data_IF_280147467633
#
_entry.id   IF_280147467633
#
_cell.length_a   1.000
_cell.length_b   1.000
_cell.length_c   1.000
_cell.angle_alpha   90.00
_cell.angle_beta   90.00
_cell.angle_gamma   90.00
#
_symmetry.space_group_name_H-M   'P 1'
#
loop_
_entity.id
_entity.type
_entity.pdbx_description
1 polymer ?
#
# COMPACT_ATOMS: atom_id res chain seq x y z
N UNK A 1 -42.67 3.71 -39.42
CA UNK A 1 -42.09 2.80 -39.60
C UNK A 1 -40.50 3.32 -38.42
N UNK A 2 -40.33 2.16 -37.40
CA UNK A 2 -39.87 2.62 -36.19
C UNK A 2 -38.58 2.72 -36.84
N UNK A 3 -37.53 3.81 -36.18
CA UNK A 3 -35.85 3.89 -36.26
C UNK A 3 -35.29 2.47 -35.44
N UNK A 4 -34.87 1.44 -35.76
CA UNK A 4 -33.78 1.26 -35.27
C UNK A 4 -32.83 1.62 -34.19
N UNK A 5 -32.39 1.56 -33.31
CA UNK A 5 -31.26 2.39 -32.75
C UNK A 5 -30.06 1.81 -33.54
N UNK A 6 -29.23 2.75 -33.89
CA UNK A 6 -28.22 2.27 -34.42
C UNK A 6 -27.10 1.23 -33.39
N UNK A 7 -26.80 0.42 -33.70
CA UNK A 7 -26.14 -0.56 -32.94
C UNK A 7 -24.76 0.32 -33.50
N UNK A 8 -24.20 0.98 -31.75
CA UNK A 8 -22.89 1.55 -31.92
C UNK A 8 -22.04 0.40 -31.89
N UNK A 9 -21.23 0.15 -32.79
CA UNK A 9 -20.49 -1.33 -33.26
C UNK A 9 -18.87 -0.59 -32.12
N UNK A 10 -19.01 -1.60 -31.14
CA UNK A 10 -17.75 -1.77 -29.92
C UNK A 10 -17.05 -0.92 -30.85
N UNK A 11 -15.97 0.12 -30.38
CA UNK A 11 -15.11 0.45 -30.60
C UNK A 11 -13.91 -0.85 -30.19
N UNK A 12 -12.88 -0.66 -31.48
CA UNK A 12 -11.88 -1.64 -31.20
C UNK A 12 -11.19 -1.50 -29.92
N UNK A 13 -10.70 -2.41 -29.23
CA UNK A 13 -9.70 -1.62 -27.98
C UNK A 13 -8.47 -1.08 -28.36
N UNK A 14 -7.97 0.00 -28.08
CA UNK A 14 -7.03 0.53 -28.35
C UNK A 14 -5.87 -0.22 -28.15
N UNK A 15 -4.71 -0.30 -28.75
CA UNK A 15 -3.56 -0.99 -27.96
C UNK A 15 -2.62 -0.42 -27.63
N UNK A 16 -1.96 -1.50 -26.47
CA UNK A 16 -1.08 -0.78 -25.44
C UNK A 16 -0.07 -0.02 -25.91
N UNK A 17 0.49 1.16 -24.85
CA UNK A 17 1.32 1.98 -25.27
C UNK A 17 2.90 1.50 -25.55
N UNK A 18 3.95 1.72 -26.74
CA UNK A 18 4.42 0.51 -27.05
C UNK A 18 5.63 0.77 -26.09
N UNK A 19 6.04 1.98 -25.34
CA UNK A 19 6.93 1.80 -24.35
C UNK A 19 6.19 1.25 -23.15
N UNK A 20 5.02 0.41 -23.34
CA UNK A 20 5.00 -0.42 -21.78
C UNK A 20 5.36 -1.57 -21.64
N UNK A 21 6.02 -1.62 -20.25
CA UNK A 21 6.88 -2.81 -19.80
C UNK A 21 6.02 -3.83 -19.25
N UNK A 22 6.42 -5.26 -19.29
CA UNK A 22 5.36 -5.93 -19.05
C UNK A 22 6.43 -6.61 -17.67
N UNK A 23 5.31 -6.45 -16.54
CA UNK A 23 5.24 -6.99 -15.40
C UNK A 23 5.38 -8.34 -15.26
N UNK A 24 6.85 -9.01 -14.85
CA UNK A 24 6.56 -10.54 -14.21
C UNK A 24 6.82 -10.93 -13.27
N UNK A 25 5.51 -11.85 -12.68
CA UNK A 25 5.89 -12.01 -11.14
C UNK A 25 4.83 -13.19 -10.37
N UNK A 26 5.24 -14.08 -9.87
CA UNK A 26 4.73 -15.44 -9.73
C UNK A 26 3.06 -15.32 -9.50
N UNK A 27 2.52 -14.48 -8.58
CA UNK A 27 1.86 -13.88 -8.08
C UNK A 27 0.38 -13.67 -9.20
N UNK A 28 0.83 -13.65 -10.49
CA UNK A 28 0.25 -13.29 -12.01
C UNK A 28 -0.70 -14.52 -12.37
N UNK A 29 -1.89 -14.56 -12.38
CA UNK A 29 -2.56 -15.62 -12.75
C UNK A 29 -3.86 -14.86 -13.37
N UNK A 30 -3.82 -15.57 -14.75
CA UNK A 30 -5.52 -15.39 -15.60
C UNK A 30 -4.91 -14.01 -16.60
N UNK A 31 -3.85 -13.10 -16.26
CA UNK A 31 -3.10 -12.44 -17.99
C UNK A 31 -2.13 -12.25 -18.06
N UNK A 32 -1.90 -11.53 -18.58
CA UNK A 32 -0.37 -10.20 -18.73
C UNK A 32 -0.68 -8.98 -18.09
N UNK A 33 0.30 -8.69 -17.46
CA UNK A 33 0.66 -7.14 -17.01
C UNK A 33 1.89 -6.42 -17.97
N UNK A 34 1.08 -5.53 -17.80
CA UNK A 34 2.30 -4.18 -18.49
C UNK A 34 1.74 -3.25 -17.99
N UNK A 35 2.72 -2.24 -17.60
CA UNK A 35 2.51 -0.98 -16.98
C UNK A 35 4.07 -0.01 -17.32
N UNK A 36 3.05 1.52 -17.59
CA UNK A 36 4.22 2.63 -17.88
C UNK A 36 3.26 3.81 -17.00
N UNK A 37 4.43 4.82 -16.46
CA UNK A 37 4.05 5.47 -15.92
C UNK A 37 3.03 5.23 -14.49
N UNK A 38 1.64 6.06 -14.36
CA UNK A 38 0.86 5.90 -13.31
C UNK A 38 -0.49 4.77 -13.64
N UNK A 39 -0.01 3.98 -14.46
CA UNK A 39 -1.18 3.17 -15.48
C UNK A 39 -0.57 1.46 -15.33
N UNK A 40 -1.19 0.85 -15.46
CA UNK A 40 -0.94 -0.41 -15.10
C UNK A 40 -2.31 -1.72 -16.16
N UNK A 41 -1.75 -2.32 -16.91
CA UNK A 41 -3.01 -3.01 -18.28
C UNK A 41 -2.68 -4.72 -17.81
N UNK A 42 -4.23 -4.70 -17.85
CA UNK A 42 -4.22 -6.72 -17.68
C UNK A 42 -4.66 -7.46 -19.17
N UNK A 43 -4.34 -7.74 -19.77
CA UNK A 43 -4.71 -8.23 -20.70
C UNK A 43 -4.83 -9.42 -20.68
N UNK A 44 -6.50 -10.27 -20.65
CA UNK A 44 -7.36 -11.19 -20.06
C UNK A 44 -6.41 -12.38 -21.41
N UNK A 45 -6.10 -13.48 -20.99
CA UNK A 45 -5.45 -14.19 -21.75
C UNK A 45 -7.16 -15.01 -22.14
N UNK A 46 -7.67 -15.49 -21.41
CA UNK A 46 -8.53 -16.49 -21.95
C UNK A 46 -10.31 -15.95 -21.04
N UNK A 47 -10.45 -14.94 -21.69
CA UNK A 47 -11.67 -14.11 -21.47
C UNK A 47 -12.95 -14.77 -21.41
N UNK A 48 -13.92 -14.82 -19.87
CA UNK A 48 -15.29 -15.49 -19.94
C UNK A 48 -16.05 -14.17 -19.70
N UNK A 49 -17.22 -14.46 -19.56
CA UNK A 49 -18.38 -13.72 -18.95
C UNK A 49 -18.27 -13.27 -17.75
N UNK A 50 -17.96 -13.96 -16.62
CA UNK A 50 -17.32 -13.93 -15.15
C UNK A 50 -15.92 -14.59 -15.44
N UNK A 51 -15.30 -14.31 -14.08
CA UNK A 51 -13.92 -14.13 -14.41
C UNK A 51 -12.91 -13.45 -13.34
N UNK A 52 -12.07 -14.26 -12.95
CA UNK A 52 -10.61 -13.52 -11.99
C UNK A 52 -9.69 -13.07 -13.06
N UNK A 53 -8.78 -12.11 -12.36
CA UNK A 53 -7.59 -12.28 -12.56
C UNK A 53 -6.50 -11.53 -11.00
N UNK A 54 -5.41 -12.25 -11.29
CA UNK A 54 -4.43 -11.68 -10.02
C UNK A 54 -3.64 -10.77 -10.23
N UNK A 55 -3.33 -9.94 -9.13
CA UNK A 55 -2.11 -9.30 -9.68
C UNK A 55 -0.94 -9.24 -8.29
N UNK A 56 0.41 -9.33 -8.17
CA UNK A 56 0.72 -8.74 -6.81
C UNK A 56 -0.01 -7.40 -6.64
N UNK A 57 0.58 -7.56 -5.13
CA UNK A 57 0.45 -6.29 -4.69
C UNK A 57 1.12 -5.08 -4.82
N UNK A 58 1.07 -3.89 -5.20
CA UNK A 58 1.67 -2.32 -5.47
C UNK A 58 1.54 -1.82 -4.68
N UNK A 59 2.99 -0.99 -4.73
CA UNK A 59 2.96 0.38 -3.66
C UNK A 59 2.95 1.92 -4.61
N UNK A 60 1.75 1.86 -4.61
CA UNK A 60 0.84 3.33 -5.17
C UNK A 60 -0.48 2.80 -4.49
N UNK A 61 -1.17 4.03 -4.55
CA UNK A 61 -2.83 4.69 -4.30
C UNK A 61 -3.27 3.97 -5.44
N UNK A 62 -4.51 3.56 -5.39
CA UNK A 62 -5.27 2.88 -6.55
C UNK A 62 -6.55 4.13 -6.54
N UNK A 63 -6.39 4.82 -7.84
CA UNK A 63 -7.70 5.76 -8.26
C UNK A 63 -8.88 5.82 -8.97
N UNK A 64 -8.27 4.50 -9.84
CA UNK A 64 -9.82 3.79 -10.67
C UNK A 64 -9.44 2.41 -11.53
N UNK A 65 -10.39 1.73 -11.68
CA UNK A 65 -10.54 0.55 -12.27
C UNK A 65 -11.04 -0.06 -13.29
N UNK A 66 -11.39 -0.10 -14.50
CA UNK A 66 -11.88 -0.08 -15.70
C UNK A 66 -11.62 -0.88 -16.44
N UNK A 67 -12.77 -1.69 -17.49
CA UNK A 67 -12.27 -2.19 -18.64
C UNK A 67 -11.68 -0.49 -19.40
N UNK A 68 -11.09 -1.09 -20.20
CA UNK A 68 -10.06 -0.14 -21.07
C UNK A 68 -11.02 0.16 -22.45
N UNK A 69 -10.73 1.43 -22.33
CA UNK A 69 -12.01 2.20 -23.35
C UNK A 69 -13.39 2.71 -22.88
N UNK A 70 -14.14 1.62 -21.92
CA UNK A 70 -15.16 2.26 -21.12
C UNK A 70 -14.73 3.00 -20.07
N UNK A 71 -16.35 3.99 -20.04
CA UNK A 71 -16.37 4.89 -18.60
C UNK A 71 -16.51 3.96 -17.58
N UNK A 72 -15.97 4.11 -16.18
CA UNK A 72 -16.19 3.60 -15.12
C UNK A 72 -17.11 3.01 -14.79
N UNK A 73 -17.96 1.78 -14.63
CA UNK A 73 -18.93 1.32 -14.49
C UNK A 73 -19.04 -0.52 -13.92
N UNK A 74 -19.96 -0.54 -13.10
CA UNK A 74 -20.38 -1.81 -12.19
C UNK A 74 -19.69 -2.71 -12.67
N UNK A 75 -18.76 -3.94 -13.13
CA UNK A 75 -17.86 -4.67 -13.70
C UNK A 75 -17.01 -5.13 -12.75
N UNK A 76 -16.15 -4.50 -12.36
CA UNK A 76 -15.05 -5.10 -11.87
C UNK A 76 -14.98 -4.40 -10.21
N UNK A 77 -14.50 -5.32 -9.55
CA UNK A 77 -14.47 -5.82 -8.24
C UNK A 77 -13.37 -6.02 -7.57
N UNK A 78 -12.70 -5.00 -6.83
CA UNK A 78 -10.92 -5.87 -6.27
C UNK A 78 -11.41 -6.11 -4.79
N UNK A 79 -10.72 -7.41 -4.78
CA UNK A 79 -10.44 -7.98 -3.44
C UNK A 79 -8.74 -7.55 -3.46
N UNK A 80 -8.71 -7.00 -2.17
CA UNK A 80 -7.51 -7.37 -1.58
C UNK A 80 -6.87 -8.29 -0.45
N UNK A 81 -5.94 -8.64 -0.95
CA UNK A 81 -5.43 -9.81 -0.20
C UNK A 81 -4.00 -9.39 -0.07
N UNK A 82 -3.12 -9.79 1.36
CA UNK A 82 -2.11 -9.53 1.98
C UNK A 82 -0.41 -9.25 1.02
N UNK A 83 -0.62 -10.11 -0.07
CA UNK A 83 0.65 -10.23 -1.09
C UNK A 83 -0.06 -9.76 -2.35
N UNK A 84 -1.62 -10.01 -2.92
CA UNK A 84 -1.86 -10.19 -3.93
C UNK A 84 -3.34 -9.41 -3.97
N UNK A 85 -3.69 -9.17 -5.24
CA UNK A 85 -5.08 -8.55 -5.49
C UNK A 85 -5.61 -9.01 -6.71
N UNK A 86 -7.18 -9.54 -6.43
CA UNK A 86 -8.06 -9.70 -7.44
C UNK A 86 -8.75 -9.02 -7.71
N UNK A 87 -8.71 -8.89 -9.36
CA UNK A 87 -10.20 -7.90 -9.59
C UNK A 87 -10.90 -9.42 -10.46
N UNK A 88 -12.17 -8.68 -10.47
CA UNK A 88 -13.25 -9.93 -10.35
C UNK A 88 -14.22 -9.27 -11.02
N UNK A 89 -15.24 -10.08 -12.08
CA UNK A 89 -16.41 -9.27 -12.78
C UNK A 89 -17.09 -10.55 -12.88
N UNK A 90 -18.34 -10.21 -12.85
CA UNK A 90 -19.68 -11.14 -13.13
C UNK A 90 -20.23 -11.13 -14.34
N UNK A 91 -19.76 -9.88 -14.92
CA UNK A 91 -20.35 -9.20 -16.24
C UNK A 91 -19.01 -8.56 -16.76
N UNK A 92 -18.78 -9.40 -18.91
CA UNK A 92 -17.78 -8.64 -19.12
C UNK A 92 -18.39 -8.01 -20.91
N UNK A 93 -18.02 -6.62 -21.16
CA UNK A 93 -18.49 -6.58 -22.52
C UNK A 93 -17.74 -7.35 -23.21
N UNK A 94 -18.90 -7.39 -23.89
CA UNK A 94 -18.24 -8.27 -25.30
C UNK A 94 -16.82 -8.54 -25.79
N UNK A 95 -16.74 -6.83 -26.04
CA UNK A 95 -15.43 -6.56 -27.02
C UNK A 95 -13.82 -6.24 -25.61
N UNK A 96 -14.37 -6.39 -24.61
CA UNK A 96 -13.15 -5.96 -23.33
C UNK A 96 -12.21 -7.08 -23.13
N UNK A 97 -11.02 -7.20 -23.55
CA UNK A 97 -9.65 -8.07 -23.24
C UNK A 97 -8.68 -7.09 -22.19
N UNK A 98 -8.91 -5.84 -21.82
CA UNK A 98 -8.04 -4.98 -21.28
C UNK A 98 -8.80 -4.57 -20.11
N UNK A 99 -8.23 -4.68 -19.13
CA UNK A 99 -8.73 -3.86 -17.23
C UNK A 99 -7.53 -3.52 -17.54
N UNK A 100 -7.96 -1.94 -17.11
CA UNK A 100 -6.96 -0.76 -16.49
C UNK A 100 -7.15 -0.49 -15.45
N UNK A 101 -6.08 0.08 -14.81
CA UNK A 101 -5.59 0.46 -13.45
C UNK A 101 -5.13 1.67 -13.13
N UNK A 102 -5.51 2.76 -13.11
CA UNK A 102 -4.80 4.03 -12.71
C UNK A 102 -4.45 4.18 -11.27
N UNK A 103 -3.09 4.97 -11.05
CA UNK A 103 -2.60 5.13 -9.63
C UNK A 103 -2.29 6.43 -9.32
N UNK A 104 -1.90 7.17 -8.09
CA UNK A 104 -1.49 8.07 -8.00
C UNK A 104 0.13 8.07 -8.48
N UNK A 105 1.02 7.39 -7.99
CA UNK A 105 2.08 7.40 -8.48
C UNK A 105 2.40 6.20 -9.49
N UNK A 106 3.67 5.94 -9.80
CA UNK A 106 4.34 4.64 -10.96
C UNK A 106 3.79 3.16 -10.04
N UNK A 107 3.46 2.39 -10.18
CA UNK A 107 2.73 1.29 -9.86
C UNK A 107 3.78 0.18 -9.28
N UNK A 108 4.71 0.05 -8.44
CA UNK A 108 5.69 -0.42 -8.24
C UNK A 108 5.75 -2.00 -7.28
N UNK A 109 6.13 -2.61 -7.56
CA UNK A 109 6.85 -3.83 -6.42
C UNK A 109 7.48 -2.94 -5.51
N UNK A 110 6.91 -3.85 -4.27
CA UNK A 110 7.60 -3.04 -2.83
C UNK A 110 9.13 -3.53 -3.33
N UNK A 111 9.61 -4.67 -3.43
CA UNK A 111 11.22 -4.78 -3.55
C UNK A 111 11.46 -4.26 -4.53
N UNK A 112 11.13 -3.43 -5.76
CA UNK A 112 11.93 -2.32 -6.67
C UNK A 112 11.32 -0.77 -5.65
N UNK A 113 10.82 -0.46 -4.62
CA UNK A 113 11.17 0.61 -4.04
C UNK A 113 12.16 1.19 -3.03
N UNK A 114 13.03 2.23 -3.26
CA UNK A 114 14.31 2.14 -2.69
C UNK A 114 13.69 2.95 -1.03
N UNK A 115 14.81 2.62 -0.17
CA UNK A 115 14.18 3.81 1.40
C UNK A 115 14.32 5.18 0.93
N UNK A 116 12.82 5.54 1.78
CA UNK A 116 12.30 6.71 2.02
C UNK A 116 13.31 8.05 2.15
N UNK A 117 13.67 9.22 1.86
CA UNK A 117 14.46 9.81 1.77
C UNK A 117 13.55 11.13 2.26
N UNK A 118 14.29 12.06 3.43
CA UNK A 118 13.59 13.05 3.89
C UNK A 118 13.19 14.48 2.54
N UNK A 119 12.11 14.72 2.67
CA UNK A 119 12.36 16.32 2.08
C UNK A 119 12.82 17.28 2.46
N UNK A 120 12.97 18.59 1.30
CA UNK A 120 14.40 19.41 1.75
C UNK A 120 14.00 19.94 2.72
N UNK A 121 12.52 19.99 3.43
CA UNK A 121 12.50 20.72 5.14
C UNK A 121 12.70 19.81 5.98
N UNK A 122 13.29 18.40 5.47
CA UNK A 122 13.76 18.02 6.94
C UNK A 122 12.63 16.99 7.53
N UNK A 123 11.21 17.01 6.58
CA UNK A 123 10.04 15.98 6.72
C UNK A 123 10.28 14.92 6.15
N UNK A 124 10.10 13.70 7.09
CA UNK A 124 9.88 12.19 5.96
C UNK A 124 8.53 11.82 6.06
N UNK A 125 7.93 11.48 5.17
CA UNK A 125 6.32 10.84 5.22
C UNK A 125 7.11 9.70 5.07
N UNK A 126 6.33 8.44 5.36
CA UNK A 126 6.16 6.70 5.12
C UNK A 126 4.78 6.57 4.61
N UNK A 127 4.24 6.57 3.96
CA UNK A 127 3.10 6.36 3.49
C UNK A 127 2.70 4.48 3.51
N UNK A 128 1.45 4.55 3.72
CA UNK A 128 1.02 3.08 3.73
C UNK A 128 1.06 2.54 2.73
N UNK A 129 1.34 2.65 1.45
CA UNK A 129 1.85 2.42 -0.25
C UNK A 129 2.85 1.88 0.35
N UNK A 130 3.81 2.00 1.12
CA UNK A 130 5.41 1.88 0.98
C UNK A 130 5.92 0.62 2.40
N UNK A 131 4.34 0.38 3.01
CA UNK A 131 4.75 -0.38 4.69
C UNK A 131 4.40 -1.84 3.80
N UNK A 132 5.77 -2.42 4.15
CA UNK A 132 5.79 -4.25 4.35
C UNK A 132 4.86 -4.64 5.17
N UNK A 133 3.70 -5.33 4.89
CA UNK A 133 3.34 -6.21 6.10
C UNK A 133 2.90 -7.91 6.03
N UNK A 134 2.94 -7.76 7.70
CA UNK A 134 3.57 -9.13 8.12
C UNK A 134 2.57 -9.47 9.05
N UNK A 135 1.49 -10.61 9.13
CA UNK A 135 0.84 -11.33 9.22
C UNK A 135 -0.67 -12.09 8.72
N UNK A 136 -1.81 -12.15 9.21
CA UNK A 136 -2.42 -13.46 8.29
C UNK A 136 -3.70 -12.31 7.45
N UNK A 137 -3.86 -11.73 8.77
CA UNK A 137 -4.75 -10.49 7.66
C UNK A 137 -4.23 -9.11 7.25
N UNK A 138 -3.43 -8.86 7.96
CA UNK A 138 -3.48 -7.32 7.89
C UNK A 138 -2.57 -6.63 6.65
N UNK A 139 -2.86 -5.89 5.74
CA UNK A 139 -2.75 -6.24 4.44
C UNK A 139 -2.97 -3.96 3.97
N UNK A 140 -2.12 -3.83 2.56
CA UNK A 140 -2.09 -2.58 2.51
C UNK A 140 -3.37 -2.51 1.38
N UNK A 141 -4.31 -1.84 1.60
CA UNK A 141 -5.71 -1.40 1.04
C UNK A 141 -5.77 -0.06 0.09
N UNK A 142 -5.55 -0.57 -0.87
CA UNK A 142 -4.93 0.61 -1.78
C UNK A 142 -5.83 1.76 -2.25
N UNK A 143 -7.18 1.48 -2.58
CA UNK A 143 -8.84 2.45 -2.32
C UNK A 143 -8.35 3.97 -2.45
N UNK A 144 -8.11 4.71 -3.30
CA UNK A 144 -7.93 6.43 -2.29
C UNK A 144 -8.69 6.78 -1.39
N UNK A 145 -9.83 6.55 -1.18
CA UNK A 145 -10.67 6.61 0.13
C UNK A 145 -9.93 6.56 1.54
N UNK A 146 -9.11 5.01 0.84
CA UNK A 146 -8.42 4.16 2.26
C UNK A 146 -7.14 4.70 2.55
N UNK A 147 -6.58 3.92 1.27
CA UNK A 147 -5.28 4.21 1.12
C UNK A 147 -4.08 4.32 2.33
N UNK A 148 -4.33 2.57 2.97
CA UNK A 148 -4.20 2.75 4.73
C UNK A 148 -3.74 1.21 4.75
N UNK A 149 -2.61 0.84 6.10
CA UNK A 149 -2.79 -0.11 6.27
C UNK A 149 -4.04 -0.55 7.18
N UNK A 150 -4.28 -1.58 6.86
CA UNK A 150 -6.14 -1.84 8.24
C UNK A 150 -5.61 -3.32 8.45
N UNK A 151 -6.68 -3.58 8.58
CA UNK A 151 -6.92 -5.44 9.15
C UNK A 151 -6.03 -6.01 10.19
N UNK A 152 -5.46 -4.98 11.21
CA UNK A 152 -5.03 -5.55 12.18
C UNK A 152 -5.63 -6.05 13.52
N UNK A 153 -5.83 -7.68 13.22
CA UNK A 153 -6.39 -8.23 14.10
C UNK A 153 -5.62 -9.44 14.72
N UNK A 154 -4.29 -9.04 14.53
CA UNK A 154 -3.39 -10.57 15.35
C UNK A 154 -2.68 -9.76 16.21
N UNK A 155 -2.58 -10.24 17.12
CA UNK A 155 -0.98 -9.88 18.14
C UNK A 155 0.09 -9.71 17.25
N UNK A 156 0.99 -10.81 16.86
CA UNK A 156 2.21 -10.68 15.28
C UNK A 156 1.80 -9.88 14.36
N UNK A 157 1.07 -8.79 14.12
CA UNK A 157 0.57 -8.53 13.04
C UNK A 157 1.74 -7.29 12.90
N UNK A 158 2.45 -7.13 11.83
CA UNK A 158 3.56 -5.44 11.50
C UNK A 158 3.56 -5.05 10.17
N UNK A 159 3.49 -3.62 10.69
CA UNK A 159 4.06 -3.22 9.33
C UNK A 159 5.29 -2.19 9.09
N UNK A 160 6.19 -2.33 8.17
CA UNK A 160 7.61 -2.28 8.44
C UNK A 160 7.72 -1.01 7.29
N UNK A 161 8.59 -0.06 7.48
CA UNK A 161 8.95 0.62 6.41
C UNK A 161 10.71 1.02 6.45
N UNK A 162 11.31 0.96 5.42
CA UNK A 162 12.68 1.26 4.66
C UNK A 162 12.58 2.53 4.88
N UNK A 163 13.79 3.53 5.73
CA UNK A 163 13.70 4.95 5.42
C UNK A 163 15.60 5.71 5.37
N UNK A 164 15.67 6.05 4.91
CA UNK A 164 17.34 7.01 5.39
C UNK A 164 17.14 8.27 6.06
N UNK A 165 18.14 8.34 6.91
CA UNK A 165 17.90 9.27 7.58
C UNK A 165 19.58 10.69 7.74
N UNK A 166 19.76 11.73 7.38
CA UNK A 166 21.15 11.76 6.67
C UNK A 166 21.99 12.27 7.63
N UNK A 167 21.65 12.67 9.01
CA UNK A 167 21.94 12.96 10.24
C UNK A 167 21.16 12.51 11.27
N UNK A 168 22.09 12.10 11.83
CA UNK A 168 21.42 11.85 13.91
C UNK A 168 21.20 12.51 14.43
N UNK A 169 19.93 12.91 14.79
CA UNK A 169 19.05 13.66 15.70
C UNK A 169 17.96 13.34 16.35
N UNK A 170 17.18 14.36 17.04
CA UNK A 170 15.85 14.03 17.52
C UNK A 170 14.61 14.62 16.33
N UNK A 171 13.81 13.54 16.19
CA UNK A 171 12.79 13.38 15.16
C UNK A 171 11.36 13.59 16.16
N UNK A 172 10.57 14.23 15.82
CA UNK A 172 8.73 14.14 16.23
C UNK A 172 8.41 13.06 15.50
N UNK A 173 7.60 12.12 16.31
CA UNK A 173 7.04 11.46 15.32
C UNK A 173 5.36 11.44 15.59
N UNK A 174 4.82 11.50 14.52
CA UNK A 174 3.40 11.52 14.72
C UNK A 174 2.73 10.16 13.17
N UNK A 175 1.42 9.81 13.71
CA UNK A 175 1.05 8.77 13.08
C UNK A 175 -0.47 9.24 12.91
N UNK A 176 -0.70 8.95 11.12
CA UNK A 176 -1.86 9.41 10.79
C UNK A 176 -3.06 8.44 10.68
N UNK A 177 -3.60 8.34 11.81
CA UNK A 177 -4.35 6.88 12.28
C UNK A 177 -5.98 7.19 12.05
N UNK A 178 -6.91 6.04 11.76
CA UNK A 178 -8.05 6.10 11.46
C UNK A 178 -8.53 5.11 12.70
N UNK A 179 -9.86 5.16 13.51
CA UNK A 179 -10.41 3.73 14.37
C UNK A 179 -11.42 4.46 14.64
N UNK A 180 -12.55 3.07 14.44
CA UNK A 180 -13.71 3.42 14.33
C UNK A 180 -14.27 3.52 15.89
N UNK A 181 -15.68 3.72 15.98
CA UNK A 181 -16.31 4.40 17.07
C UNK A 181 -16.38 3.22 17.91
N UNK A 182 -16.14 2.81 19.44
CA UNK A 182 -16.30 2.43 20.31
C UNK A 182 -14.79 1.14 19.74
N UNK A 183 -13.85 1.33 18.88
CA UNK A 183 -12.79 0.52 18.69
C UNK A 183 -11.32 1.50 19.56
N UNK A 184 -11.60 2.37 19.91
CA UNK A 184 -10.09 2.97 20.52
C UNK A 184 -9.63 2.02 21.85
N UNK A 185 -8.62 2.36 22.32
CA UNK A 185 -7.70 1.64 23.87
C UNK A 185 -6.68 0.78 23.16
N UNK A 186 -6.51 0.32 22.00
CA UNK A 186 -5.83 -0.41 21.97
C UNK A 186 -4.26 0.27 21.90
N UNK A 187 -3.30 -0.62 22.42
CA UNK A 187 -2.02 -0.45 22.80
C UNK A 187 -1.22 -0.59 21.33
N UNK A 188 -0.07 -0.08 20.68
CA UNK A 188 0.50 -0.21 19.62
C UNK A 188 2.24 0.27 20.24
N UNK A 189 3.15 -0.34 19.41
CA UNK A 189 4.46 0.10 19.33
C UNK A 189 5.27 0.39 18.21
N UNK A 190 5.92 1.65 18.28
CA UNK A 190 6.37 1.83 16.90
C UNK A 190 8.18 1.74 17.47
N UNK A 191 8.72 1.25 16.88
CA UNK A 191 10.02 0.97 17.27
C UNK A 191 11.11 1.20 15.66
N UNK A 192 12.09 1.71 15.74
CA UNK A 192 13.11 2.68 14.87
C UNK A 192 14.73 1.61 14.87
N UNK A 193 14.83 0.84 14.34
CA UNK A 193 16.42 0.83 14.74
C UNK A 193 16.98 0.64 13.02
N UNK A 194 18.64 0.78 13.67
CA UNK A 194 19.49 0.95 12.79
C UNK A 194 19.49 -0.12 11.44
N UNK A 195 19.89 -0.40 10.28
CA UNK A 195 20.23 -1.65 9.75
C UNK A 195 21.83 -1.70 9.80
N UNK A 196 22.53 -2.92 10.06
CA UNK A 196 23.49 -3.35 9.68
C UNK A 196 23.54 -2.92 8.15
N UNK A 197 24.43 -2.77 7.67
CA UNK A 197 24.79 -2.78 5.88
C UNK A 197 24.38 -4.44 5.25
N UNK A 198 23.28 -4.51 4.75
CA UNK A 198 23.54 -6.10 3.88
C UNK A 198 22.09 -6.99 4.11
N UNK A 199 21.00 -6.38 4.86
CA UNK A 199 19.62 -7.04 5.21
C UNK A 199 18.40 -6.13 4.33
N UNK A 200 18.59 -6.62 2.70
CA UNK A 200 17.28 -6.22 2.24
C UNK A 200 16.25 -7.35 1.94
N UNK A 201 15.47 -7.60 2.62
CA UNK A 201 14.23 -7.72 1.96
C UNK A 201 13.89 -9.72 1.91
N UNK A 202 15.27 -10.59 2.55
CA UNK A 202 15.05 -11.77 1.69
C UNK A 202 15.40 -12.68 3.18
N UNK A 203 15.25 -12.34 4.28
CA UNK A 203 15.16 -12.82 5.29
C UNK A 203 16.25 -13.72 6.05
N UNK A 204 17.40 -13.63 5.40
CA UNK A 204 18.68 -13.36 5.59
C UNK A 204 19.27 -12.37 6.47
N UNK A 205 19.38 -12.86 7.56
CA UNK A 205 19.73 -11.92 8.66
C UNK A 205 21.55 -11.95 8.73
N UNK A 206 22.04 -11.13 8.24
CA UNK A 206 23.85 -11.13 7.94
C UNK A 206 23.54 -11.21 9.29
N UNK A 207 24.75 -12.17 10.49
CA UNK A 207 25.37 -11.66 11.71
C UNK A 207 26.05 -10.17 11.71
N UNK A 208 25.82 -9.49 11.79
CA UNK A 208 25.86 -8.33 12.45
C UNK A 208 25.21 -8.07 13.99
N UNK A 209 26.31 -6.94 14.39
CA UNK A 209 25.93 -6.57 16.01
C UNK A 209 24.65 -6.13 16.36
N UNK A 210 24.31 -6.25 17.49
CA UNK A 210 23.10 -5.62 18.01
C UNK A 210 22.50 -4.07 17.60
N UNK A 211 21.72 -3.65 16.45
CA UNK A 211 21.38 -3.01 16.12
C UNK A 211 20.43 -1.80 17.33
N UNK A 212 21.14 -0.62 17.17
CA UNK A 212 20.19 0.29 18.42
C UNK A 212 18.96 0.11 17.39
N UNK A 213 17.85 -0.11 18.82
CA UNK A 213 16.75 0.68 18.50
C UNK A 213 16.12 1.69 19.57
N UNK A 214 14.93 2.33 19.02
CA UNK A 214 14.57 3.41 20.27
C UNK A 214 12.92 2.77 19.30
N UNK A 215 11.96 3.10 20.98
CA UNK A 215 10.64 3.09 20.51
C UNK A 215 10.05 3.59 21.52
N UNK A 216 8.54 4.31 20.91
CA UNK A 216 7.67 4.68 21.41
C UNK A 216 6.47 3.86 22.00
N UNK A 217 5.63 3.94 22.82
CA UNK A 217 4.44 3.15 22.96
C UNK A 217 3.42 4.19 23.01
N UNK A 218 2.15 3.72 22.26
CA UNK A 218 1.12 4.28 22.43
C UNK A 218 -0.21 3.80 22.37
N UNK A 219 -0.88 4.74 22.99
CA UNK A 219 -2.43 4.27 22.79
C UNK A 219 -3.12 4.54 21.30
N UNK A 220 -3.94 4.05 20.86
CA UNK A 220 -4.67 4.44 19.80
C UNK A 220 -6.03 5.17 19.90
N UNK A 221 -6.54 6.00 19.67
CA UNK A 221 -7.97 7.05 20.11
C UNK A 221 -8.49 6.70 19.05
N UNK A 222 -10.20 6.86 19.48
CA UNK A 222 -11.36 6.79 18.56
C UNK A 222 -11.30 7.60 17.18
N UNK A 223 -11.59 7.92 16.16
CA UNK A 223 -11.75 9.22 14.81
C UNK A 223 -13.16 8.89 14.69
N UNK A 224 -14.08 7.81 15.32
CA UNK A 224 -15.66 7.52 14.95
C UNK A 224 -15.59 6.59 13.66
N UNK A 225 -14.52 6.95 13.12
CA UNK A 225 -14.29 5.86 11.57
C UNK A 225 -13.16 5.37 11.52
N UNK A 226 -13.03 4.31 10.61
CA UNK A 226 -11.44 3.43 10.52
C UNK A 226 -10.73 4.45 9.27
N UNK A 227 -11.85 5.12 8.30
CA UNK A 227 -11.49 6.03 7.31
C UNK A 227 -11.41 8.08 7.74
N UNK A 228 -11.70 7.73 8.82
CA UNK A 228 -11.50 9.28 9.43
C UNK A 228 -9.92 9.49 10.19
N UNK A 229 -9.21 9.93 9.02
CA UNK A 229 -7.63 9.88 9.56
C UNK A 229 -7.44 10.71 10.24
N UNK A 230 -7.06 10.93 11.33
CA UNK A 230 -6.41 12.04 12.30
C UNK A 230 -4.76 11.75 12.87
N UNK A 231 -4.10 13.18 12.63
CA UNK A 231 -2.70 12.98 12.97
C UNK A 231 -2.50 12.99 14.65
N UNK A 232 -2.10 12.10 15.00
CA UNK A 232 -1.65 11.70 16.36
C UNK A 232 -0.07 11.97 16.70
N UNK A 233 0.42 12.55 17.06
CA UNK A 233 2.13 13.14 18.05
C UNK A 233 1.90 12.18 18.91
N UNK A 234 3.12 11.48 18.69
CA UNK A 234 3.50 10.10 19.44
C UNK A 234 4.50 10.35 20.57
N UNK A 235 5.80 11.48 20.42
CA UNK A 235 6.65 11.91 21.00
C UNK A 235 7.58 12.19 20.12
N UNK A 236 8.90 12.31 20.41
CA UNK A 236 10.51 12.69 19.72
C UNK A 236 11.46 11.43 20.11
N UNK A 237 11.77 10.49 19.35
CA UNK A 237 12.82 9.76 19.09
C UNK A 237 13.94 10.30 18.71
N UNK A 238 15.43 10.03 19.55
CA UNK A 238 16.42 10.18 19.30
C UNK A 238 16.87 8.88 18.89
N UNK A 239 17.51 9.66 17.16
CA UNK A 239 17.80 8.71 16.45
C UNK A 239 19.30 9.03 16.35
N UNK A 240 20.38 8.00 17.19
CA UNK A 240 21.79 8.49 17.32
C UNK A 240 22.88 8.05 15.52
N UNK A 241 22.13 7.46 15.05
CA UNK A 241 22.84 6.99 13.76
C UNK A 241 21.77 7.80 12.80
N UNK A 242 22.78 8.44 11.47
CA UNK A 242 22.56 8.08 10.17
C UNK A 242 22.52 7.01 9.15
N UNK A 243 22.27 7.32 8.15
CA UNK A 243 21.93 5.98 6.71
C UNK A 243 20.92 5.41 7.11
N UNK A 244 20.49 4.26 6.52
CA UNK A 244 19.18 3.23 6.58
C UNK A 244 18.79 3.21 8.11
N UNK A 245 17.19 2.97 8.05
CA UNK A 245 16.64 2.34 9.22
C UNK A 245 15.29 2.02 8.79
N UNK A 246 15.08 1.16 9.56
CA UNK A 246 13.53 0.45 9.66
C UNK A 246 12.34 0.87 10.92
N UNK A 247 11.46 0.97 10.51
CA UNK A 247 10.67 1.68 11.51
C UNK A 247 9.68 0.47 11.42
N UNK A 248 9.31 0.29 12.53
CA UNK A 248 8.64 -1.54 12.28
C UNK A 248 6.75 -0.69 13.41
N UNK A 249 5.44 -0.64 12.94
CA UNK A 249 4.73 -0.62 13.95
C UNK A 249 4.08 -1.92 14.16
N UNK A 250 4.24 -2.74 15.70
CA UNK A 250 3.51 -3.36 16.37
C UNK A 250 2.08 -3.45 17.04
N UNK A 251 1.13 -4.29 16.91
CA UNK A 251 0.23 -4.41 18.84
C UNK A 251 1.15 -4.78 19.39
N UNK A 252 0.80 -4.17 20.61
CA UNK A 252 1.45 -4.48 22.11
C UNK A 252 -0.72 -5.12 22.63
N UNK A 253 -1.20 -4.44 22.60
CA UNK A 253 -2.50 -4.97 23.19
C UNK A 253 -3.48 -4.50 22.22
N UNK A 254 -4.74 -5.55 22.07
CA UNK A 254 -5.65 -5.11 20.80
C UNK A 254 -6.97 -5.42 21.73
N UNK A 255 -7.58 -4.37 22.28
CA UNK A 255 -8.78 -4.58 23.33
C UNK A 255 -10.24 -4.72 22.49
N UNK A 256 -10.49 -4.37 21.26
CA UNK A 256 -11.37 -4.13 20.38
C UNK A 256 -10.96 -5.43 19.54
N UNK A 257 -11.95 -4.92 18.36
CA UNK A 257 -11.92 -6.08 17.21
C UNK A 257 -10.37 -5.62 15.93
N UNK A 258 -9.92 -5.00 16.32
CA UNK A 258 -8.51 -4.13 15.59
C UNK A 258 -7.85 -3.13 15.81
N UNK A 259 -5.96 -3.13 16.06
CA UNK A 259 -5.74 -1.84 16.15
C UNK A 259 -5.61 -0.86 16.09
N UNK A 260 -6.48 -0.77 14.93
CA UNK A 260 -5.94 1.00 14.14
C UNK A 260 -6.33 0.54 12.71
N UNK A 261 -6.41 1.54 11.76
CA UNK A 261 -6.03 1.90 10.45
C UNK A 261 -4.80 3.05 10.24
N UNK A 262 -3.52 3.07 9.29
CA UNK A 262 -2.41 3.33 9.79
C UNK A 262 -2.41 3.96 7.72
N UNK A 263 -2.44 5.05 7.68
CA UNK A 263 -2.31 5.97 6.30
C UNK A 263 -0.79 6.63 6.07
N UNK A 264 0.02 6.86 7.39
CA UNK A 264 0.93 7.30 6.82
C UNK A 264 1.72 7.28 8.05
N UNK A 265 3.11 7.43 8.96
CA UNK A 265 4.09 7.66 9.77
C UNK A 265 4.43 9.18 9.39
N UNK A 266 4.90 10.38 9.59
CA UNK A 266 5.78 11.28 9.77
C UNK A 266 6.60 11.70 10.88
N UNK A 267 8.31 11.47 10.18
CA UNK A 267 8.97 11.77 11.44
C UNK A 267 9.47 13.75 10.82
N UNK A 268 9.83 14.16 11.83
CA UNK A 268 10.34 15.50 11.58
C UNK A 268 11.59 16.06 12.24
N UNK A 269 12.53 16.05 11.64
CA UNK A 269 13.55 16.69 12.60
C UNK A 269 13.67 17.44 12.96
N UNK A 270 13.81 18.03 14.30
CA UNK A 270 13.76 19.20 15.39
C UNK A 270 15.40 19.86 14.74
N UNK A 271 14.72 20.82 15.32
CA UNK A 271 16.10 22.14 15.53
C UNK A 271 17.31 21.48 16.46
N UNK A 272 18.25 21.71 16.23
CA UNK A 272 19.37 21.53 16.97
C UNK A 272 19.96 23.28 17.84
#
# INVERSE_FOLDING_TARGET
QGLTPASRAAAAEPPLPAASQTLQHPAIVGGQVARLDRQLWITIQNPRDEGRVTIPRLAASLQDVRWRGHEPGEELQLKVEPQHWHIQWTARPAAARVIELNFDLPPKLLTDCQPLQPAGDGSLLLPACLAATQGEKIRYEPQSFKNTVGYWVGANDRATWEFEIPRAGSYNVAVLQGCGAGQGGSRARLTVAGETPGGLLDGSRSQGGEAKSVALEFEVLETGHFQNFQWRHLGVLQLSEAGVHRLTIEPVEIRRAALMDVRAVHLIRLPQ
#
